data_IF_728614183556
#
_entry.id   IF_728614183556
#
_cell.length_a   1.000
_cell.length_b   1.000
_cell.length_c   1.000
_cell.angle_alpha   90.00
_cell.angle_beta   90.00
_cell.angle_gamma   90.00
#
_symmetry.space_group_name_H-M   'P 1'
#
loop_
_entity.id
_entity.type
_entity.pdbx_description
1 polymer ?
#
# COMPACT_ATOMS: atom_id res chain seq x y z
N UNK A 1 -3.95 -0.24 5.31
CA UNK A 1 -4.11 1.22 4.55
C UNK A 1 -3.07 2.18 4.10
N UNK A 2 -2.99 2.68 2.80
CA UNK A 2 -2.10 3.47 2.25
C UNK A 2 -2.75 4.52 1.93
N UNK A 3 -2.35 6.01 2.37
CA UNK A 3 -2.46 7.06 1.71
C UNK A 3 -1.44 7.88 0.65
N UNK A 4 -2.19 8.38 -0.49
CA UNK A 4 -1.20 8.53 -1.44
C UNK A 4 -1.69 9.90 -2.13
N UNK A 5 -0.61 10.70 -2.67
CA UNK A 5 -1.25 11.82 -3.82
C UNK A 5 -1.51 11.29 -4.87
N UNK A 6 -2.13 12.37 -5.58
CA UNK A 6 -1.93 12.27 -7.33
C UNK A 6 -0.98 11.98 -8.29
N UNK A 7 0.07 12.24 -7.77
CA UNK A 7 1.59 11.66 -8.23
C UNK A 7 2.24 10.14 -7.95
N UNK A 8 1.05 9.24 -6.75
CA UNK A 8 1.67 8.07 -6.35
C UNK A 8 2.37 8.18 -5.17
N UNK A 9 3.19 9.12 -4.67
CA UNK A 9 3.29 9.13 -3.63
C UNK A 9 3.05 8.84 -2.46
N UNK A 10 3.38 7.99 -1.55
CA UNK A 10 3.10 7.22 -0.46
C UNK A 10 3.00 8.60 1.26
N UNK A 11 2.40 9.09 1.24
CA UNK A 11 2.01 9.84 2.34
C UNK A 11 1.68 9.21 3.67
N UNK A 12 1.57 7.62 3.70
CA UNK A 12 1.35 7.43 4.98
C UNK A 12 0.97 5.87 4.63
N UNK A 13 1.26 4.95 5.73
CA UNK A 13 1.27 3.29 5.95
C UNK A 13 0.90 2.95 6.93
N UNK A 14 -0.39 2.29 7.33
CA UNK A 14 -0.53 1.10 8.40
C UNK A 14 -1.62 0.10 8.38
N UNK A 15 -1.06 -0.68 8.87
CA UNK A 15 -1.16 -2.24 9.09
C UNK A 15 -2.58 -2.05 10.22
N UNK A 16 -3.77 -2.51 9.29
CA UNK A 16 -5.06 -2.60 10.44
C UNK A 16 -5.46 -4.16 10.80
N UNK A 17 -4.92 -5.30 9.64
CA UNK A 17 -5.57 -6.21 10.15
C UNK A 17 -4.25 -7.23 9.79
N UNK A 18 -3.61 -7.49 10.29
CA UNK A 18 -2.59 -8.37 9.77
C UNK A 18 -2.05 -9.97 11.04
N UNK A 19 -2.42 -11.27 10.62
CA UNK A 19 -2.52 -12.59 11.94
C UNK A 19 -1.20 -13.17 11.13
N UNK A 20 0.28 -12.83 10.48
CA UNK A 20 1.28 -12.45 10.67
C UNK A 20 2.41 -11.85 11.53
N UNK A 21 3.38 -12.42 11.85
CA UNK A 21 4.30 -12.36 12.87
C UNK A 21 5.10 -10.52 12.18
N UNK A 22 5.76 -9.83 13.22
CA UNK A 22 6.59 -9.00 13.20
C UNK A 22 7.38 -8.64 11.60
N UNK A 23 8.04 -10.23 11.12
CA UNK A 23 8.82 -10.25 10.38
C UNK A 23 8.14 -10.04 9.31
N UNK A 24 7.16 -11.08 9.09
CA UNK A 24 5.82 -10.49 7.79
C UNK A 24 5.54 -9.49 7.93
N UNK A 25 4.92 -8.82 8.55
CA UNK A 25 4.63 -7.44 8.55
C UNK A 25 5.63 -6.42 8.28
N UNK A 26 6.61 -6.06 8.90
CA UNK A 26 7.99 -5.10 8.48
C UNK A 26 8.06 -5.44 7.39
N UNK A 27 7.90 -7.25 6.49
CA UNK A 27 8.26 -7.43 4.97
C UNK A 27 7.41 -7.14 4.10
N UNK A 28 6.08 -6.83 4.38
CA UNK A 28 5.13 -6.06 3.88
C UNK A 28 5.57 -4.73 3.79
N UNK A 29 5.58 -3.77 4.84
CA UNK A 29 5.67 -2.31 4.86
C UNK A 29 7.08 -2.01 3.67
N UNK A 30 8.18 -2.74 4.12
CA UNK A 30 9.26 -2.46 3.38
C UNK A 30 8.81 -2.64 2.03
N UNK A 31 8.54 -3.56 1.39
CA UNK A 31 7.99 -3.86 -0.18
C UNK A 31 6.66 -2.86 -0.38
N UNK A 32 5.76 -2.24 0.43
CA UNK A 32 4.67 -1.29 0.12
C UNK A 32 5.72 0.16 -0.21
N UNK A 33 6.52 0.37 0.55
CA UNK A 33 7.24 1.68 0.62
C UNK A 33 8.71 1.50 -0.59
N UNK A 34 8.93 0.65 -1.04
CA UNK A 34 9.97 0.04 -2.46
C UNK A 34 9.28 -0.03 -3.20
N UNK A 35 7.53 0.37 -3.87
CA UNK A 35 6.63 0.62 -4.80
C UNK A 35 5.94 1.20 -4.77
N UNK A 36 6.88 2.78 -4.23
CA UNK A 36 6.69 4.20 -4.73
C UNK A 36 7.82 4.53 -5.85
N UNK A 37 6.84 5.21 -6.50
CA UNK A 37 5.58 5.93 -6.71
C UNK A 37 4.56 5.20 -7.21
N UNK A 38 3.65 4.98 -6.55
CA UNK A 38 2.57 4.04 -6.99
C UNK A 38 1.82 4.23 -8.43
N UNK A 39 1.58 2.98 -8.98
CA UNK A 39 0.45 3.23 -10.38
C UNK A 39 -0.06 4.42 -10.23
N UNK A 40 0.36 5.41 -11.61
CA UNK A 40 -0.91 6.76 -11.39
C UNK A 40 -2.40 6.02 -11.85
N UNK A 41 -3.56 6.75 -11.32
CA UNK A 41 -4.89 6.17 -11.40
C UNK A 41 -5.06 6.39 -13.79
N UNK A 42 -5.52 5.71 -14.09
CA UNK A 42 -5.57 5.67 -15.52
C UNK A 42 -6.78 7.17 -15.73
N UNK A 43 -6.94 7.56 -14.81
CA UNK A 43 -7.88 8.83 -15.12
C UNK A 43 -8.57 9.81 -13.60
N UNK A 44 -8.33 10.29 -13.46
CA UNK A 44 -8.19 11.76 -12.23
C UNK A 44 -9.30 11.61 -11.76
N UNK A 45 -10.84 10.78 -12.32
CA UNK A 45 -11.86 10.88 -11.99
C UNK A 45 -12.15 9.70 -10.96
N UNK A 46 -10.92 8.60 -11.11
CA UNK A 46 -11.19 7.19 -10.58
C UNK A 46 -10.40 7.17 -9.13
N UNK A 47 -9.72 8.30 -8.95
CA UNK A 47 -8.08 8.56 -7.91
C UNK A 47 -8.88 7.83 -6.69
N UNK A 48 -8.02 7.70 -6.14
CA UNK A 48 -8.56 7.07 -4.59
C UNK A 48 -7.28 7.29 -3.90
N UNK A 49 -7.49 8.25 -2.97
CA UNK A 49 -6.64 9.50 -1.66
C UNK A 49 -6.57 7.92 -0.84
N UNK A 50 -7.25 7.06 -0.26
CA UNK A 50 -7.02 6.31 0.27
C UNK A 50 -7.21 4.67 -0.20
N UNK A 51 -6.14 3.72 -0.35
CA UNK A 51 -6.21 2.33 -0.90
C UNK A 51 -6.34 1.24 0.39
N UNK A 52 -6.92 0.22 0.34
CA UNK A 52 -6.36 -0.80 1.11
C UNK A 52 -5.97 -2.08 -0.01
N UNK A 53 -5.00 -2.22 0.72
CA UNK A 53 -4.41 -3.73 0.16
C UNK A 53 -4.62 -4.62 0.72
N UNK A 54 -5.11 -5.92 0.21
CA UNK A 54 -4.78 -7.46 1.27
C UNK A 54 -3.86 -8.38 0.66
N UNK A 55 -2.53 -8.59 1.45
CA UNK A 55 -1.52 -8.94 1.22
C UNK A 55 -1.81 -10.74 1.37
N UNK A 56 -2.13 -11.39 0.64
CA UNK A 56 -2.05 -13.44 0.36
C UNK A 56 -0.75 -14.04 0.00
N UNK A 57 -0.08 -15.15 0.48
CA UNK A 57 0.70 -15.41 0.63
C UNK A 57 0.25 -16.63 -0.62
N UNK A 58 1.14 -16.64 -2.09
CA UNK A 58 0.57 -17.84 -2.69
C UNK A 58 1.37 -18.46 -2.34
N UNK A 59 1.51 -20.12 -2.64
CA UNK A 59 1.91 -20.97 -2.91
C UNK A 59 2.77 -21.47 -4.69
#
# INVERSE_FOLDING_TARGET
MVQQDPAGYILSLQITDCTGDELFKHSVEVAVRRSEPLPLAPNPSVFQRTLIFDFKPQR
#
